data_IF_335478804058
#
_entry.id   IF_335478804058
#
_cell.length_a   1.000
_cell.length_b   1.000
_cell.length_c   1.000
_cell.angle_alpha   90.00
_cell.angle_beta   90.00
_cell.angle_gamma   90.00
#
_symmetry.space_group_name_H-M   'P 1'
#
loop_
_entity.id
_entity.type
_entity.pdbx_description
1 polymer ?
#
# COMPACT_ATOMS: atom_id res chain seq x y z
N UNK A 1 25.38 15.67 5.82
CA UNK A 1 23.97 15.58 5.46
C UNK A 1 24.21 13.93 5.43
N UNK A 2 23.31 12.93 6.73
CA UNK A 2 23.48 11.55 6.56
C UNK A 2 22.69 11.17 5.72
N UNK A 3 23.34 9.72 5.01
CA UNK A 3 22.74 8.88 4.38
C UNK A 3 21.71 8.13 4.64
N UNK A 4 20.86 8.19 4.46
CA UNK A 4 19.45 7.18 4.96
C UNK A 4 19.06 6.50 3.91
N UNK A 5 19.00 4.63 4.09
CA UNK A 5 18.71 3.76 3.63
C UNK A 5 16.94 3.91 3.99
N UNK A 6 16.22 4.34 3.25
CA UNK A 6 14.81 4.10 3.32
C UNK A 6 14.03 2.79 1.89
N UNK A 7 12.78 2.42 2.46
CA UNK A 7 11.74 1.77 1.27
C UNK A 7 10.89 2.47 1.44
N UNK A 8 10.10 1.74 -0.14
CA UNK A 8 9.20 2.65 -0.80
C UNK A 8 8.17 1.97 -1.43
N UNK A 9 6.94 1.55 -1.13
CA UNK A 9 5.70 0.38 -1.12
C UNK A 9 4.82 1.35 -2.24
N UNK A 10 5.00 2.38 -3.47
CA UNK A 10 3.77 2.78 -4.12
C UNK A 10 2.80 2.00 -4.27
N UNK A 11 1.37 1.98 -3.54
CA UNK A 11 0.53 0.91 -3.50
C UNK A 11 -0.83 2.18 -4.41
N UNK A 12 -1.64 1.66 -4.64
CA UNK A 12 -3.24 2.11 -5.12
C UNK A 12 -3.75 2.21 -3.82
N UNK A 13 -3.55 1.98 -2.92
CA UNK A 13 -5.23 1.84 -1.90
C UNK A 13 -4.21 3.27 -0.72
N UNK A 14 -2.74 2.71 -1.19
CA UNK A 14 -1.63 3.90 0.11
C UNK A 14 -0.37 3.67 -0.17
N UNK A 15 0.51 4.82 0.36
CA UNK A 15 1.87 4.95 -0.22
C UNK A 15 2.31 4.68 1.11
N UNK A 16 3.40 3.61 1.26
CA UNK A 16 3.76 3.21 2.48
C UNK A 16 5.87 3.62 2.72
N UNK A 17 6.49 4.11 3.04
CA UNK A 17 7.74 4.44 3.28
C UNK A 17 8.00 4.00 4.93
N UNK A 18 8.58 3.10 4.57
CA UNK A 18 9.50 2.30 5.77
C UNK A 18 10.84 2.60 5.72
N UNK A 19 11.38 3.09 7.41
CA UNK A 19 12.64 3.14 7.58
C UNK A 19 13.19 2.73 8.69
N UNK A 20 14.30 2.36 9.01
CA UNK A 20 14.69 2.60 10.68
C UNK A 20 15.23 3.58 11.06
N UNK A 21 14.67 3.82 12.89
CA UNK A 21 15.04 4.76 13.39
C UNK A 21 15.61 4.20 14.57
N UNK A 22 15.96 4.80 16.07
CA UNK A 22 16.75 3.97 17.12
C UNK A 22 15.83 3.19 17.57
N UNK A 23 14.17 2.95 17.62
CA UNK A 23 13.21 2.36 17.64
C UNK A 23 13.14 0.90 17.26
N UNK A 24 13.51 0.67 16.29
CA UNK A 24 13.73 -0.06 14.95
C UNK A 24 12.85 0.08 13.78
N UNK A 25 12.55 -0.56 12.97
CA UNK A 25 11.98 -0.57 11.80
C UNK A 25 10.05 0.25 11.68
N UNK A 26 10.32 1.37 11.57
CA UNK A 26 8.66 2.27 11.01
C UNK A 26 8.42 2.27 9.68
N UNK A 27 7.04 2.41 9.79
CA UNK A 27 6.29 2.65 8.42
C UNK A 27 5.62 3.51 8.60
N UNK A 28 5.25 4.94 7.84
CA UNK A 28 3.80 5.53 7.20
C UNK A 28 3.08 4.70 6.38
N UNK A 29 1.91 4.95 6.13
CA UNK A 29 0.82 4.80 5.69
C UNK A 29 0.15 5.85 5.19
N UNK A 30 0.23 6.16 4.01
CA UNK A 30 -0.59 7.47 3.07
C UNK A 30 -1.69 6.86 2.42
N UNK A 31 -3.10 7.88 2.30
CA UNK A 31 -3.97 6.71 1.67
C UNK A 31 -3.80 7.86 0.29
N UNK A 32 -3.63 6.71 -0.76
CA UNK A 32 -2.96 6.96 -2.40
C UNK A 32 -4.21 7.72 -2.96
N UNK A 33 -4.87 9.42 -2.03
CA UNK A 33 -5.94 10.12 -2.41
C UNK A 33 -5.46 10.86 -3.00
N UNK A 34 -6.04 11.55 -4.05
CA UNK A 34 -5.19 12.93 -4.33
C UNK A 34 -5.87 13.82 -5.44
N UNK A 35 -5.89 14.92 -4.87
CA UNK A 35 -6.56 16.17 -6.01
C UNK A 35 -5.51 17.23 -5.95
N UNK A 36 -5.79 17.93 -7.45
CA UNK A 36 -5.43 19.26 -7.57
C UNK A 36 -6.34 20.30 -6.49
N UNK A 37 -5.02 21.35 -6.24
CA UNK A 37 -6.02 22.38 -5.24
C UNK A 37 -5.32 22.56 -4.29
N UNK A 38 -5.66 23.76 -3.06
CA UNK A 38 -4.79 24.54 -2.37
C UNK A 38 -6.04 23.96 -0.61
N UNK A 39 -5.29 23.84 -0.09
CA UNK A 39 -6.42 23.78 1.46
C UNK A 39 -7.07 25.40 1.49
N UNK A 40 -8.51 24.72 1.52
CA UNK A 40 -9.36 25.99 1.80
C UNK A 40 -8.74 27.28 3.15
N UNK A 41 -8.55 28.39 3.14
CA UNK A 41 -8.35 29.55 4.35
C UNK A 41 -9.42 29.42 5.09
N UNK A 42 -10.72 28.98 4.39
CA UNK A 42 -11.91 29.55 5.22
C UNK A 42 -12.34 28.74 5.70
N UNK A 43 -12.48 28.82 7.01
CA UNK A 43 -13.00 28.09 7.93
C UNK A 43 -14.36 28.53 8.46
N UNK A 44 -15.45 28.09 7.64
CA UNK A 44 -16.23 27.69 7.45
C UNK A 44 -16.88 27.11 8.75
N UNK A 45 -17.03 27.65 9.77
CA UNK A 45 -16.98 26.85 11.29
C UNK A 45 -18.54 26.74 11.35
N UNK A 46 -19.61 26.28 11.87
CA UNK A 46 -20.84 25.63 11.60
C UNK A 46 -21.31 25.81 13.13
N UNK A 47 -20.37 26.12 14.26
CA UNK A 47 -20.87 26.18 15.60
C UNK A 47 -20.97 24.94 15.91
N UNK A 48 -21.12 24.16 15.54
CA UNK A 48 -21.27 22.64 15.62
C UNK A 48 -20.50 21.80 16.18
N UNK A 49 -19.14 22.05 15.69
CA UNK A 49 -18.28 20.92 16.25
C UNK A 49 -17.85 20.14 17.43
N UNK A 50 -18.16 19.38 17.74
CA UNK A 50 -18.42 18.48 18.94
C UNK A 50 -17.23 17.43 18.86
N UNK A 51 -16.16 17.71 19.08
CA UNK A 51 -15.07 16.48 19.04
C UNK A 51 -13.55 17.28 18.13
N UNK A 52 -12.83 16.02 18.23
CA UNK A 52 -11.42 16.83 17.48
C UNK A 52 -11.68 17.04 15.69
N UNK A 53 -11.63 18.18 15.44
CA UNK A 53 -11.12 17.87 14.17
C UNK A 53 -11.15 17.15 13.50
N UNK A 54 -11.96 16.57 12.14
CA UNK A 54 -11.14 15.80 11.08
C UNK A 54 -9.52 15.93 10.57
N UNK A 55 -9.10 14.80 10.39
CA UNK A 55 -7.57 14.85 9.87
C UNK A 55 -7.88 15.85 8.50
N UNK A 56 -7.25 17.00 8.09
CA UNK A 56 -6.86 17.78 6.90
C UNK A 56 -5.63 16.51 5.88
N UNK A 57 -6.12 16.95 4.63
CA UNK A 57 -5.06 16.58 3.91
C UNK A 57 -4.01 17.49 4.04
N UNK A 58 -2.91 17.11 3.68
CA UNK A 58 -1.42 17.73 3.53
C UNK A 58 -1.72 18.35 1.97
N UNK A 59 -1.53 19.83 2.08
CA UNK A 59 -0.95 20.51 0.83
C UNK A 59 0.25 19.60 0.14
N UNK A 60 0.82 19.44 -0.94
CA UNK A 60 2.26 19.59 -1.58
C UNK A 60 1.85 20.46 -2.63
N UNK A 61 3.34 21.34 -2.41
CA UNK A 61 3.27 22.22 -3.69
C UNK A 61 5.06 21.86 -4.43
N UNK A 62 4.58 21.65 -5.66
CA UNK A 62 6.19 21.48 -6.38
C UNK A 62 5.89 21.68 -8.00
N UNK A 63 7.01 22.77 -8.51
CA UNK A 63 6.96 22.66 -10.09
C UNK A 63 5.92 24.04 -10.42
N UNK A 64 5.26 24.81 -9.29
CA UNK A 64 4.38 25.61 -9.74
C UNK A 64 2.66 24.84 -9.30
N UNK A 65 2.59 23.84 -9.31
CA UNK A 65 1.37 22.90 -8.70
C UNK A 65 1.20 23.00 -7.40
N UNK A 66 -0.36 22.52 -7.04
CA UNK A 66 -0.64 22.88 -5.77
C UNK A 66 -1.28 20.84 -5.71
N UNK A 67 -1.66 19.86 -5.01
CA UNK A 67 -2.41 18.77 -4.81
C UNK A 67 -2.62 19.02 -2.93
N UNK A 68 -3.15 18.33 -3.18
CA UNK A 68 -3.71 17.98 -1.91
C UNK A 68 -4.10 16.13 -1.69
N UNK A 69 -3.48 15.62 -0.76
CA UNK A 69 -3.04 14.33 -0.66
C UNK A 69 -3.40 13.45 0.88
N UNK A 70 -3.84 12.30 0.58
CA UNK A 70 -3.75 11.40 1.80
C UNK A 70 -5.53 11.62 2.32
N UNK A 71 -5.64 11.33 3.38
CA UNK A 71 -7.06 11.06 4.14
C UNK A 71 -7.78 12.87 3.86
N UNK A 72 -9.46 12.16 3.51
CA UNK A 72 -10.34 13.80 3.78
C UNK A 72 -10.11 14.41 2.48
N UNK A 73 -9.25 14.26 1.37
CA UNK A 73 -9.06 15.15 0.27
C UNK A 73 -10.40 15.20 -0.18
N UNK A 74 -11.25 14.19 -0.77
CA UNK A 74 -12.60 14.91 -0.99
C UNK A 74 -13.74 15.65 -0.59
N UNK A 75 -13.29 16.23 0.60
CA UNK A 75 -13.99 16.84 1.24
C UNK A 75 -12.95 18.71 1.13
N UNK A 76 -12.04 18.68 0.55
CA UNK A 76 -11.49 19.80 -0.07
C UNK A 76 -11.86 19.86 -1.56
N UNK A 77 -11.47 18.90 -2.09
CA UNK A 77 -11.71 18.97 -3.88
C UNK A 77 -11.89 17.52 -4.19
N UNK A 78 -12.13 17.75 -5.75
CA UNK A 78 -12.60 15.72 -5.98
C UNK A 78 -11.15 15.02 -6.39
N UNK A 79 -11.38 14.35 -5.82
CA UNK A 79 -10.27 12.97 -6.21
C UNK A 79 -9.56 12.90 -7.41
N UNK A 80 -8.39 12.93 -7.74
CA UNK A 80 -8.17 12.19 -9.13
C UNK A 80 -8.39 10.78 -9.69
N UNK A 81 -9.27 9.80 -9.30
CA UNK A 81 -9.16 8.60 -9.24
C UNK A 81 -8.60 7.98 -10.54
N UNK A 82 -7.18 7.57 -10.50
CA UNK A 82 -6.51 7.31 -11.80
C UNK A 82 -5.61 5.57 -11.06
N UNK A 83 -5.99 4.79 -11.32
CA UNK A 83 -5.42 3.45 -11.07
C UNK A 83 -5.34 2.79 -11.92
N UNK A 84 -4.61 3.23 -12.62
CA UNK A 84 -3.17 2.34 -14.00
C UNK A 84 -2.06 2.09 -13.51
N UNK A 85 -1.50 1.20 -14.01
CA UNK A 85 0.33 0.72 -13.57
C UNK A 85 0.56 2.30 -14.27
N UNK A 86 0.96 2.59 -15.00
CA UNK A 86 1.53 4.37 -15.58
C UNK A 86 1.75 5.20 -15.02
N UNK A 87 1.16 5.29 -14.07
CA UNK A 87 0.24 6.47 -13.15
C UNK A 87 1.22 6.31 -11.97
N UNK A 88 1.58 4.57 -11.71
CA UNK A 88 2.57 4.48 -10.62
C UNK A 88 4.02 4.51 -10.90
N UNK A 89 4.48 4.72 -11.89
CA UNK A 89 5.69 5.02 -12.50
C UNK A 89 6.63 6.39 -12.93
N UNK A 90 5.42 7.24 -13.26
CA UNK A 90 5.85 8.31 -13.29
C UNK A 90 4.15 9.74 -13.60
N UNK A 91 4.44 11.06 -13.23
CA UNK A 91 3.05 11.63 -12.98
C UNK A 91 3.43 12.78 -11.92
N UNK A 92 2.21 13.86 -12.15
CA UNK A 92 2.64 14.56 -11.06
C UNK A 92 1.39 14.18 -10.13
N UNK A 93 0.62 13.48 -9.62
CA UNK A 93 0.10 12.99 -8.65
C UNK A 93 0.51 11.60 -7.92
N UNK A 94 1.63 11.05 -8.78
CA UNK A 94 2.84 10.13 -7.97
C UNK A 94 3.73 10.66 -7.40
N UNK A 95 4.39 11.93 -7.93
CA UNK A 95 5.41 12.45 -7.08
C UNK A 95 4.57 13.73 -5.47
N UNK A 96 3.27 13.64 -5.99
CA UNK A 96 3.05 13.94 -4.64
C UNK A 96 2.52 13.90 -3.68
N UNK A 97 2.20 12.76 -3.73
CA UNK A 97 2.02 11.65 -2.67
C UNK A 97 3.06 10.46 -2.19
N UNK A 98 4.38 10.61 -3.21
CA UNK A 98 5.60 10.29 -2.62
C UNK A 98 6.48 10.99 -2.17
N UNK A 99 6.08 12.60 -2.34
CA UNK A 99 6.77 13.93 -1.20
C UNK A 99 5.69 13.63 -0.22
N UNK A 100 4.73 13.72 -0.11
CA UNK A 100 3.90 13.74 0.93
C UNK A 100 4.62 12.52 2.51
N UNK A 101 4.56 11.23 1.41
CA UNK A 101 4.98 10.16 2.40
C UNK A 101 6.35 9.89 2.68
N UNK A 102 7.13 10.44 1.96
CA UNK A 102 8.59 11.45 2.34
C UNK A 102 8.42 11.96 3.19
N UNK A 103 8.05 12.81 3.15
CA UNK A 103 7.69 14.11 4.43
C UNK A 103 7.64 13.73 5.72
N UNK A 104 6.24 12.52 5.83
CA UNK A 104 6.03 12.19 6.76
C UNK A 104 6.90 11.18 7.58
N UNK A 105 7.72 10.62 6.71
CA UNK A 105 8.57 9.21 7.46
C UNK A 105 9.62 10.44 8.03
N UNK A 106 10.44 11.55 7.44
CA UNK A 106 11.66 12.22 7.42
C UNK A 106 11.37 13.47 8.18
N UNK A 107 10.41 14.14 7.81
CA UNK A 107 10.22 15.39 8.51
C UNK A 107 10.77 16.16 7.62
N UNK A 108 10.80 17.94 8.18
CA UNK A 108 11.48 18.83 7.36
C UNK A 108 13.14 18.97 7.14
N UNK A 109 13.62 17.95 6.92
CA UNK A 109 15.00 18.06 7.27
C UNK A 109 15.84 17.93 5.86
N UNK A 110 16.74 18.50 5.59
CA UNK A 110 17.58 18.19 4.23
C UNK A 110 18.76 17.10 4.53
N UNK A 111 18.03 16.04 3.62
CA UNK A 111 18.71 14.92 4.09
C UNK A 111 18.94 14.00 2.14
N UNK A 112 20.33 12.72 2.50
CA UNK A 112 20.43 12.48 1.08
C UNK A 112 19.80 10.73 1.90
N UNK A 113 19.09 10.24 0.39
CA UNK A 113 18.59 8.88 0.22
C UNK A 113 19.52 8.19 -0.83
N UNK A 114 19.10 6.68 -0.21
CA UNK A 114 18.90 5.65 -1.42
C UNK A 114 17.46 4.95 -1.13
N UNK A 115 17.05 4.55 -1.93
CA UNK A 115 15.64 4.59 -2.25
C UNK A 115 15.06 3.02 -2.67
N UNK A 116 14.75 1.55 -1.94
CA UNK A 116 14.24 0.55 -2.46
C UNK A 116 12.68 0.42 -2.29
N UNK A 117 12.49 0.65 -3.75
CA UNK A 117 11.20 0.59 -4.63
C UNK A 117 10.18 -0.98 -4.08
N UNK A 118 9.34 -1.09 -3.55
CA UNK A 118 8.38 -2.50 -3.71
C UNK A 118 7.89 -2.27 -5.20
N UNK A 119 7.84 -3.78 -5.38
CA UNK A 119 7.47 -3.58 -6.83
C UNK A 119 6.73 -4.98 -6.95
N UNK A 120 5.36 -5.20 -7.93
CA UNK A 120 4.45 -6.07 -8.11
C UNK A 120 5.25 -6.84 -8.38
N UNK A 121 5.11 -8.10 -8.21
CA UNK A 121 5.67 -9.66 -8.96
C UNK A 121 5.69 -10.02 -10.43
N UNK A 122 4.25 -9.32 -11.26
CA UNK A 122 4.41 -9.35 -12.80
C UNK A 122 5.57 -8.31 -13.17
N UNK A 123 5.72 -6.80 -12.50
CA UNK A 123 6.69 -6.15 -13.11
C UNK A 123 8.29 -6.52 -13.03
N UNK A 124 8.51 -7.50 -11.84
CA UNK A 124 9.78 -8.02 -11.40
C UNK A 124 10.15 -8.87 -12.09
N UNK A 125 9.39 -10.02 -12.62
CA UNK A 125 9.73 -11.09 -13.54
C UNK A 125 9.60 -11.24 -15.02
N UNK A 126 8.73 -9.60 -15.46
CA UNK A 126 9.11 -9.73 -16.84
C UNK A 126 10.48 -9.05 -17.32
N UNK A 127 10.97 -8.74 -17.77
CA UNK A 127 12.28 -7.94 -17.72
C UNK A 127 12.30 -6.97 -18.95
N UNK A 128 11.44 -6.90 -19.67
CA UNK A 128 11.72 -5.78 -20.18
C UNK A 128 10.51 -4.53 -19.49
N UNK A 129 9.54 -5.19 -19.30
CA UNK A 129 8.55 -4.26 -17.97
C UNK A 129 9.61 -3.76 -17.01
N UNK A 130 10.28 -4.50 -16.37
CA UNK A 130 10.96 -4.50 -15.34
C UNK A 130 12.06 -2.96 -15.38
N UNK A 131 12.74 -3.26 -16.92
CA UNK A 131 13.58 -2.34 -17.44
C UNK A 131 13.16 -0.88 -17.55
N UNK A 132 11.89 -1.19 -18.16
CA UNK A 132 10.94 0.01 -18.57
C UNK A 132 10.41 0.78 -17.52
N UNK A 133 9.79 0.16 -16.30
CA UNK A 133 9.70 0.84 -15.17
C UNK A 133 10.57 1.56 -14.38
N UNK A 134 11.68 0.79 -14.20
CA UNK A 134 12.67 1.13 -13.85
C UNK A 134 13.82 2.06 -14.27
N UNK A 135 13.79 2.37 -15.52
CA UNK A 135 14.36 3.48 -16.20
C UNK A 135 13.30 4.99 -15.79
N UNK A 136 12.37 4.51 -16.21
CA UNK A 136 11.25 5.78 -16.13
C UNK A 136 11.24 6.06 -14.51
N UNK A 137 11.23 5.35 -13.23
CA UNK A 137 11.32 5.75 -11.91
C UNK A 137 12.89 6.49 -11.95
N UNK A 138 13.80 5.86 -11.85
CA UNK A 138 14.89 6.56 -12.06
C UNK A 138 15.43 7.77 -12.62
N UNK A 139 14.49 7.90 -14.23
CA UNK A 139 14.66 9.19 -14.62
C UNK A 139 13.96 10.65 -14.02
N UNK A 140 13.16 10.34 -13.28
CA UNK A 140 12.60 11.27 -12.09
C UNK A 140 12.87 11.49 -10.23
N UNK A 141 13.51 10.29 -9.95
CA UNK A 141 13.47 10.03 -8.62
C UNK A 141 15.23 10.85 -8.54
N UNK A 142 15.78 10.04 -8.72
CA UNK A 142 16.80 10.16 -9.22
C UNK A 142 17.85 11.79 -8.96
N UNK A 143 18.13 12.26 -7.63
CA UNK A 143 18.52 14.08 -8.16
C UNK A 143 17.82 14.93 -6.81
N UNK A 144 18.08 16.01 -7.03
CA UNK A 144 17.54 17.03 -6.00
C UNK A 144 15.61 16.96 -6.33
N UNK A 145 15.18 16.98 -5.17
CA UNK A 145 13.67 17.12 -5.24
C UNK A 145 13.95 18.24 -4.10
N UNK A 146 12.87 19.61 -4.28
CA UNK A 146 13.00 20.98 -3.21
C UNK A 146 10.95 21.02 -3.80
N UNK A 147 10.52 21.14 -2.32
CA UNK A 147 8.56 21.08 -2.69
C UNK A 147 8.58 21.36 -1.49
N UNK A 148 7.68 21.93 -1.09
CA UNK A 148 6.46 22.49 -0.21
C UNK A 148 5.63 21.48 0.53
N UNK A 149 5.71 21.21 1.42
CA UNK A 149 4.74 20.29 2.41
C UNK A 149 3.91 21.02 3.53
N UNK A 150 2.77 21.75 3.46
CA UNK A 150 1.82 22.60 4.31
C UNK A 150 2.63 23.86 4.78
N UNK A 151 3.32 24.08 3.83
CA UNK A 151 4.00 25.89 4.03
C UNK A 151 5.33 25.74 4.43
N UNK A 152 6.22 24.10 4.72
CA UNK A 152 7.03 24.10 5.06
C UNK A 152 8.31 23.63 3.56
N UNK A 153 8.89 24.25 3.78
CA UNK A 153 9.59 23.66 2.17
C UNK A 153 11.21 22.39 2.66
N UNK A 154 11.18 21.72 1.79
CA UNK A 154 11.70 20.40 1.96
C UNK A 154 12.56 20.61 0.75
N UNK A 155 13.92 19.71 1.44
CA UNK A 155 14.69 19.23 -0.16
C UNK A 155 15.58 18.54 0.51
N UNK A 156 15.29 17.27 -0.76
CA UNK A 156 15.48 15.60 -0.78
C UNK A 156 16.53 15.52 -1.83
N UNK A 157 17.63 14.80 -1.37
CA UNK A 157 18.47 13.92 -2.62
C UNK A 157 18.56 12.81 -2.59
N UNK A 158 17.96 11.88 -3.73
CA UNK A 158 18.11 10.85 -4.02
C UNK A 158 19.10 10.26 -4.95
N UNK A 159 20.18 9.59 -3.89
CA UNK A 159 21.21 9.17 -4.98
C UNK A 159 21.11 7.94 -5.29
N UNK A 160 20.29 6.71 -4.87
CA UNK A 160 20.35 5.49 -5.70
C UNK A 160 18.99 5.35 -5.44
N UNK A 161 18.38 4.30 -6.63
CA UNK A 161 17.08 3.63 -6.42
C UNK A 161 17.65 2.62 -6.94
N UNK A 162 16.73 1.45 -6.40
CA UNK A 162 17.06 0.05 -6.03
C UNK A 162 15.06 -1.27 -6.15
N UNK A 163 15.14 -2.46 -6.50
CA UNK A 163 13.91 -2.40 -6.27
C UNK A 163 13.90 -3.87 -5.88
N UNK A 164 12.66 -3.99 -5.37
CA UNK A 164 12.59 -5.52 -4.88
C UNK A 164 11.04 -5.84 -5.02
N UNK A 165 10.67 -7.25 -5.13
CA UNK A 165 8.99 -7.76 -4.89
C UNK A 165 8.41 -7.54 -3.73
N UNK A 166 7.28 -7.07 -4.03
CA UNK A 166 6.85 -6.41 -2.72
C UNK A 166 6.75 -7.54 -1.87
N UNK A 167 6.63 -9.06 -1.84
CA UNK A 167 6.02 -10.10 -0.98
C UNK A 167 7.61 -10.12 -0.39
N UNK A 168 8.64 -10.04 -0.58
CA UNK A 168 10.04 -10.49 -0.57
C UNK A 168 10.10 -9.57 0.90
N UNK A 169 8.92 -8.14 1.28
CA UNK A 169 9.64 -7.46 1.62
C UNK A 169 8.75 -8.01 3.53
N UNK A 170 7.74 -8.86 2.94
CA UNK A 170 6.74 -9.90 4.05
C UNK A 170 7.80 -11.03 4.31
N UNK A 171 8.59 -11.34 3.61
CA UNK A 171 9.55 -12.57 3.99
C UNK A 171 10.28 -12.06 4.96
N UNK A 172 11.05 -11.10 4.96
CA UNK A 172 11.91 -10.10 5.49
C UNK A 172 11.01 -9.69 7.14
N UNK A 173 10.25 -8.99 6.74
CA UNK A 173 9.68 -9.07 7.99
C UNK A 173 9.42 -9.82 9.22
N UNK A 174 8.61 -11.40 8.42
CA UNK A 174 8.70 -12.57 9.14
C UNK A 174 9.80 -13.00 9.80
N UNK A 175 10.92 -13.01 8.86
CA UNK A 175 12.15 -13.39 9.14
C UNK A 175 13.62 -13.21 9.54
N UNK A 176 13.75 -11.72 9.43
CA UNK A 176 14.95 -11.10 9.80
C UNK A 176 14.66 -10.11 11.09
N UNK A 177 16.13 -9.63 11.27
CA UNK A 177 16.41 -8.74 12.07
C UNK A 177 16.28 -7.57 11.72
N UNK A 178 16.72 -6.17 12.39
CA UNK A 178 16.48 -4.92 12.07
C UNK A 178 18.10 -4.97 10.70
N UNK A 179 18.81 -5.74 10.94
CA UNK A 179 20.04 -5.62 9.60
C UNK A 179 19.64 -6.84 9.12
N UNK A 180 18.21 -7.31 8.37
CA UNK A 180 17.68 -7.92 7.36
C UNK A 180 18.71 -9.39 7.46
N UNK A 181 19.21 -9.51 8.60
CA UNK A 181 19.88 -11.26 8.72
C UNK A 181 18.81 -12.03 8.95
N UNK A 182 19.25 -12.91 8.82
CA UNK A 182 17.78 -14.12 9.52
C UNK A 182 17.58 -14.69 10.77
N UNK A 183 16.79 -14.86 11.28
CA UNK A 183 16.96 -15.14 12.92
C UNK A 183 15.90 -15.98 13.23
N UNK A 184 14.84 -16.74 12.12
CA UNK A 184 13.99 -17.93 12.76
C UNK A 184 14.43 -19.04 12.63
N UNK A 185 14.45 -19.83 13.53
CA UNK A 185 14.87 -21.40 13.71
C UNK A 185 14.52 -21.92 12.24
N UNK A 186 13.42 -22.03 11.57
CA UNK A 186 13.21 -22.15 10.28
C UNK A 186 14.09 -21.95 8.84
N UNK A 187 14.71 -23.30 8.70
CA UNK A 187 15.71 -23.06 7.63
C UNK A 187 15.65 -22.53 6.72
N UNK A 188 16.42 -21.26 6.29
CA UNK A 188 15.71 -20.19 5.31
C UNK A 188 16.09 -21.05 3.78
N UNK A 189 16.82 -22.06 3.03
CA UNK A 189 16.30 -23.09 2.42
C UNK A 189 14.79 -23.64 2.39
N UNK A 190 14.19 -23.37 3.19
CA UNK A 190 13.02 -24.33 3.35
C UNK A 190 11.90 -23.74 2.42
N UNK A 191 10.68 -24.23 2.15
CA UNK A 191 9.65 -23.42 1.12
C UNK A 191 8.65 -23.08 1.84
N UNK A 192 8.89 -21.37 1.19
CA UNK A 192 7.99 -20.17 2.00
C UNK A 192 7.11 -19.95 0.49
N UNK A 193 5.49 -19.15 0.85
CA UNK A 193 4.93 -18.84 0.53
C UNK A 193 4.54 -17.58 0.89
N UNK A 194 4.54 -16.33 0.03
CA UNK A 194 3.95 -15.23 0.62
C UNK A 194 2.01 -14.75 -0.36
N UNK A 195 1.22 -14.46 0.10
CA UNK A 195 0.84 -14.13 -0.65
C UNK A 195 -0.02 -12.66 -0.03
N UNK A 196 0.74 -11.76 -1.68
CA UNK A 196 0.38 -10.15 -0.93
C UNK A 196 -1.24 -10.16 -1.76
N UNK A 197 -2.30 -9.41 -0.75
CA UNK A 197 -3.23 -9.04 -1.09
C UNK A 197 -3.42 -7.21 -1.19
N UNK A 198 -3.12 -6.86 -2.28
CA UNK A 198 -3.74 -5.41 -2.67
C UNK A 198 -4.63 -4.73 -3.00
N UNK A 199 -4.59 -3.57 -2.67
CA UNK A 199 -6.20 -3.11 -3.42
C UNK A 199 -6.21 -3.15 -4.77
N UNK A 200 -5.14 -3.03 -5.74
CA UNK A 200 -4.82 -3.61 -7.64
C UNK A 200 -4.37 -5.06 -7.91
N UNK A 201 -3.87 -5.75 -6.86
CA UNK A 201 -2.71 -6.49 -7.58
C UNK A 201 -2.97 -7.60 -6.59
N UNK A 202 -2.94 -8.71 -6.60
CA UNK A 202 -2.77 -10.20 -5.48
C UNK A 202 -1.36 -10.87 -6.62
N UNK A 203 -0.84 -10.59 -5.27
CA UNK A 203 0.75 -11.51 -5.66
C UNK A 203 1.11 -12.67 -4.81
N UNK A 204 1.32 -13.83 -5.81
CA UNK A 204 1.55 -15.10 -5.18
C UNK A 204 3.36 -15.04 -5.13
N UNK A 205 3.96 -15.48 -4.46
CA UNK A 205 5.55 -15.58 -4.56
C UNK A 205 5.76 -16.81 -3.74
N UNK A 206 6.87 -17.22 -4.00
CA UNK A 206 7.65 -18.47 -3.38
C UNK A 206 8.73 -18.91 -3.17
N UNK A 207 9.44 -18.77 -2.12
CA UNK A 207 11.00 -18.54 -1.85
C UNK A 207 11.09 -20.21 -1.73
N UNK A 208 12.10 -20.74 -2.41
CA UNK A 208 12.73 -22.19 -1.86
C UNK A 208 14.04 -22.11 -2.52
N UNK A 209 15.19 -22.60 -1.32
CA UNK A 209 16.74 -22.79 -1.21
C UNK A 209 16.69 -21.08 -1.42
N UNK A 210 16.64 -20.06 -0.59
CA UNK A 210 16.68 -18.75 -0.70
C UNK A 210 16.50 -18.13 -2.73
N UNK A 211 15.64 -18.74 -3.12
CA UNK A 211 15.86 -18.50 -4.71
C UNK A 211 13.98 -18.65 -5.02
N UNK A 212 13.39 -17.87 -5.94
CA UNK A 212 12.57 -17.33 -6.42
C UNK A 212 12.03 -18.71 -6.99
N UNK A 213 10.72 -19.20 -7.02
CA UNK A 213 9.97 -20.37 -7.82
C UNK A 213 9.33 -19.42 -8.89
N UNK A 214 9.88 -19.67 -10.00
CA UNK A 214 9.24 -18.78 -10.92
C UNK A 214 7.25 -19.57 -11.26
N UNK A 215 7.44 -20.63 -11.31
CA UNK A 215 6.43 -21.27 -11.66
C UNK A 215 5.27 -21.07 -10.77
N UNK A 216 5.28 -21.03 -9.18
CA UNK A 216 4.69 -20.71 -8.46
C UNK A 216 4.35 -19.09 -8.08
N UNK A 217 5.50 -18.10 -8.62
CA UNK A 217 5.29 -16.84 -8.37
C UNK A 217 4.44 -15.94 -9.52
N UNK A 218 3.75 -15.29 -9.13
CA UNK A 218 2.95 -14.54 -10.42
C UNK A 218 1.93 -13.70 -9.46
N UNK A 219 1.89 -11.78 -10.45
CA UNK A 219 1.16 -11.23 -9.59
C UNK A 219 -0.06 -11.28 -11.01
N UNK A 220 -1.23 -10.90 -10.43
CA UNK A 220 -2.72 -10.48 -11.57
C UNK A 220 -3.69 -9.48 -10.74
N UNK A 221 -4.09 -8.98 -11.52
CA UNK A 221 -5.24 -7.74 -10.95
C UNK A 221 -6.64 -8.02 -10.60
N UNK A 222 -6.19 -8.96 -9.60
CA UNK A 222 -7.05 -9.35 -8.72
C UNK A 222 -7.51 -8.82 -7.23
N UNK A 223 -6.82 -7.77 -6.95
CA UNK A 223 -6.80 -7.54 -5.53
C UNK A 223 -8.42 -6.74 -5.15
N UNK A 224 -8.34 -6.33 -4.19
CA UNK A 224 -9.52 -5.80 -3.34
C UNK A 224 -10.77 -4.82 -4.44
N UNK A 225 -9.95 -3.99 -4.86
CA UNK A 225 -10.60 -3.05 -5.60
C UNK A 225 -11.76 -3.76 -6.73
N UNK A 226 -12.26 -5.22 -6.81
CA UNK A 226 -13.17 -5.82 -7.31
C UNK A 226 -14.06 -5.62 -6.22
N UNK A 227 -14.07 -6.12 -4.82
CA UNK A 227 -15.03 -5.59 -4.19
C UNK A 227 -15.33 -4.42 -3.86
N UNK A 228 -14.76 -3.77 -3.71
CA UNK A 228 -14.81 -2.11 -3.51
C UNK A 228 -15.98 -1.47 -4.81
N UNK A 229 -15.52 -1.74 -5.86
CA UNK A 229 -16.63 -1.71 -6.93
C UNK A 229 -17.83 -2.02 -7.03
N UNK A 230 -17.80 -3.55 -6.32
CA UNK A 230 -19.21 -3.67 -6.28
C UNK A 230 -20.03 -3.53 -5.36
N UNK A 231 -19.31 -2.61 -4.21
CA UNK A 231 -19.34 -2.18 -3.18
C UNK A 231 -20.07 -0.58 -3.60
N UNK A 232 -19.76 -0.01 -4.16
CA UNK A 232 -19.84 0.74 -4.78
C UNK A 232 -21.10 1.14 -5.78
N UNK A 233 -20.89 0.32 -6.48
CA UNK A 233 -21.96 0.22 -7.90
C UNK A 233 -23.39 -0.38 -6.91
N UNK A 234 -23.33 -1.14 -6.37
CA UNK A 234 -24.76 -1.96 -5.53
C UNK A 234 -24.93 -0.77 -4.74
N UNK A 235 -24.14 -0.01 -3.88
CA UNK A 235 -24.62 1.09 -3.18
C UNK A 235 -25.54 1.99 -3.66
N UNK A 236 -24.95 2.83 -4.97
CA UNK A 236 -25.42 3.62 -6.34
C UNK A 236 -26.86 3.22 -6.12
N UNK A 237 -27.21 1.89 -6.71
CA UNK A 237 -27.81 1.44 -7.42
C UNK A 237 -29.22 0.97 -6.22
N UNK A 238 -28.91 0.69 -5.51
CA UNK A 238 -29.83 0.91 -4.00
C UNK A 238 -30.16 1.92 -3.18
N UNK A 239 -29.34 2.99 -3.38
CA UNK A 239 -29.38 4.11 -2.71
C UNK A 239 -29.18 5.21 -3.44
N UNK A 240 -28.78 5.45 -4.66
CA UNK A 240 -28.82 6.60 -5.16
C UNK A 240 -27.25 7.49 -4.63
N UNK A 241 -26.66 6.75 -4.07
CA UNK A 241 -25.41 7.38 -3.65
C UNK A 241 -24.46 6.70 -3.97
N UNK A 242 -23.14 7.41 -4.50
CA UNK A 242 -21.96 6.65 -4.79
C UNK A 242 -21.04 7.05 -4.04
N UNK A 243 -20.49 6.02 -3.18
CA UNK A 243 -19.14 5.90 -2.00
C UNK A 243 -18.07 6.32 -3.52
N UNK A 244 -16.63 7.32 -2.80
CA UNK A 244 -15.33 7.23 -3.10
C UNK A 244 -15.10 5.37 -3.06
N UNK A 245 -14.04 5.28 -3.70
CA UNK A 245 -12.99 3.83 -3.20
C UNK A 245 -12.68 4.14 -2.08
N UNK A 246 -12.51 4.83 -1.48
CA UNK A 246 -11.96 5.17 -0.35
C UNK A 246 -12.97 5.27 1.29
N UNK A 247 -14.14 5.56 1.05
CA UNK A 247 -15.60 5.37 1.79
C UNK A 247 -15.58 3.61 1.70
N UNK A 248 -15.91 3.17 0.65
CA UNK A 248 -15.98 1.75 0.43
C UNK A 248 -15.17 1.05 1.07
N UNK A 249 -13.24 1.32 1.28
CA UNK A 249 -12.65 0.93 2.00
C UNK A 249 -12.77 0.73 3.20
N UNK A 250 -13.15 2.12 3.67
CA UNK A 250 -13.74 2.01 5.25
C UNK A 250 -14.79 0.89 5.52
N UNK A 251 -15.72 1.02 4.74
CA UNK A 251 -16.91 0.04 5.02
C UNK A 251 -16.86 -1.23 4.98
N UNK A 252 -15.58 -1.68 3.93
CA UNK A 252 -15.05 -3.17 4.40
C UNK A 252 -14.54 -3.44 5.88
N UNK A 253 -13.60 -2.25 5.46
CA UNK A 253 -12.73 -2.50 7.26
C UNK A 253 -13.49 -1.99 8.54
N UNK A 254 -14.93 -1.15 8.46
CA UNK A 254 -15.60 -1.93 9.67
C UNK A 254 -16.20 -2.79 9.52
N UNK A 255 -16.94 -3.67 8.61
CA UNK A 255 -17.56 -4.51 8.72
C UNK A 255 -16.48 -5.71 8.78
N UNK A 256 -15.42 -5.87 8.48
CA UNK A 256 -14.40 -6.72 9.14
C UNK A 256 -13.90 -6.71 10.62
N UNK A 257 -14.04 -5.63 11.38
CA UNK A 257 -13.55 -5.34 12.70
C UNK A 257 -14.70 -5.69 13.67
N UNK A 258 -15.38 -4.96 13.28
CA UNK A 258 -16.69 -4.81 13.99
C UNK A 258 -18.19 -5.45 13.59
N UNK A 259 -17.75 -5.92 12.25
CA UNK A 259 -19.28 -6.32 11.61
C UNK A 259 -20.93 -5.73 11.43
N UNK A 260 -20.13 -4.33 11.30
CA UNK A 260 -20.88 -2.96 10.79
C UNK A 260 -20.62 -2.29 9.62
N UNK A 261 -21.48 -2.59 8.93
CA UNK A 261 -21.63 -1.35 7.40
C UNK A 261 -22.26 -0.83 7.54
N UNK A 262 -22.12 0.56 7.71
CA UNK A 262 -23.68 2.03 8.06
C UNK A 262 -23.00 2.53 6.73
N UNK A 263 -23.67 3.18 6.14
CA UNK A 263 -24.42 4.44 4.95
C UNK A 263 -25.05 5.27 5.56
N UNK A 264 -24.88 7.11 5.51
CA UNK A 264 -25.75 7.98 5.82
C UNK A 264 -26.11 8.78 4.60
N UNK A 265 -27.24 8.92 4.17
CA UNK A 265 -27.25 9.73 3.01
C UNK A 265 -28.21 10.54 3.28
N UNK A 266 -29.12 11.38 2.68
CA UNK A 266 -30.31 12.37 2.60
C UNK A 266 -31.12 11.84 2.85
N UNK A 267 -31.68 10.18 2.71
CA UNK A 267 -32.32 9.59 3.32
C UNK A 267 -32.39 8.89 4.45
N UNK A 268 -31.58 9.43 5.30
CA UNK A 268 -31.29 8.49 6.73
C UNK A 268 -29.91 7.65 6.72
N UNK A 269 -29.80 6.96 7.34
CA UNK A 269 -28.91 5.56 7.73
C UNK A 269 -29.25 4.18 7.35
N UNK A 270 -28.48 3.39 6.87
CA UNK A 270 -28.64 2.05 5.90
C UNK A 270 -28.28 1.46 6.04
N UNK A 271 -28.53 0.28 6.46
CA UNK A 271 -26.77 -1.41 6.89
C UNK A 271 -26.62 -1.94 5.06
N UNK A 272 -25.29 -0.99 5.13
CA UNK A 272 -24.69 -2.06 3.97
C UNK A 272 -24.05 -3.15 3.87
N UNK A 273 -24.28 -4.00 4.78
CA UNK A 273 -23.94 -4.86 5.70
C UNK A 273 -23.82 -5.89 4.99
N UNK A 274 -25.21 -6.36 4.20
CA UNK A 274 -25.06 -7.56 3.52
C UNK A 274 -24.42 -7.57 2.23
N UNK A 275 -23.80 -6.02 1.51
CA UNK A 275 -23.67 -5.63 0.39
C UNK A 275 -22.03 -6.19 0.29
N UNK A 276 -21.53 -5.85 1.33
CA UNK A 276 -20.15 -5.32 2.16
C UNK A 276 -19.65 -7.14 2.55
N UNK A 277 -20.79 -8.26 3.01
CA UNK A 277 -20.48 -9.04 3.34
C UNK A 277 -20.49 -10.16 2.53
N UNK A 278 -21.32 -9.72 0.81
CA UNK A 278 -21.51 -10.18 -0.66
C UNK A 278 -19.72 -10.02 -1.14
N UNK A 279 -19.08 -9.11 -1.25
CA UNK A 279 -18.03 -8.10 -1.95
C UNK A 279 -16.94 -9.31 -1.03
N UNK A 280 -17.01 -9.16 0.25
CA UNK A 280 -15.81 -9.41 0.74
C UNK A 280 -15.91 -11.58 0.76
N UNK A 281 -17.28 -11.86 0.10
CA UNK A 281 -16.83 -13.23 0.13
C UNK A 281 -16.46 -13.97 -1.31
N UNK A 282 -17.10 -12.54 -2.01
CA UNK A 282 -16.51 -13.09 -3.63
C UNK A 282 -15.07 -12.70 -3.69
N UNK A 283 -14.66 -12.05 -3.02
CA UNK A 283 -13.08 -11.29 -3.25
C UNK A 283 -12.41 -12.16 -2.97
N UNK A 284 -12.57 -13.22 -1.52
CA UNK A 284 -12.44 -14.64 -1.32
C UNK A 284 -12.26 -15.70 -2.18
N UNK A 285 -13.22 -15.76 -2.59
CA UNK A 285 -13.33 -16.78 -3.64
C UNK A 285 -12.04 -16.60 -4.40
N UNK A 286 -12.37 -15.23 -5.19
CA UNK A 286 -11.44 -15.09 -6.43
C UNK A 286 -9.79 -15.74 -5.92
N UNK A 287 -9.55 -15.33 -4.61
CA UNK A 287 -8.19 -15.82 -4.15
C UNK A 287 -7.79 -16.73 -3.79
N UNK A 288 -8.68 -17.73 -3.32
CA UNK A 288 -9.02 -18.87 -3.36
C UNK A 288 -8.52 -19.99 -4.86
N UNK A 289 -9.25 -19.35 -5.92
CA UNK A 289 -8.87 -19.77 -7.27
C UNK A 289 -7.80 -19.90 -7.52
N UNK A 290 -7.05 -18.68 -7.28
CA UNK A 290 -5.89 -18.33 -7.93
C UNK A 290 -4.88 -19.13 -6.98
N UNK A 291 -5.21 -19.39 -5.61
CA UNK A 291 -4.46 -20.08 -5.15
C UNK A 291 -4.66 -21.77 -5.64
N UNK A 292 -5.74 -21.79 -5.84
CA UNK A 292 -5.87 -23.35 -5.93
C UNK A 292 -5.15 -23.61 -7.45
N UNK A 293 -5.09 -22.44 -8.77
CA UNK A 293 -4.88 -22.50 -9.42
C UNK A 293 -3.27 -22.82 -9.82
N UNK A 294 -2.63 -21.76 -9.43
CA UNK A 294 -0.79 -21.72 -9.07
C UNK A 294 -0.05 -22.20 -8.07
N UNK A 295 -0.54 -23.08 -6.79
CA UNK A 295 0.25 -23.32 -5.60
C UNK A 295 -0.21 -24.82 -5.91
N UNK A 296 -1.76 -25.60 -6.51
CA UNK A 296 -2.32 -27.07 -6.10
C UNK A 296 -3.16 -26.99 -4.69
N UNK A 297 -2.15 -27.32 -4.12
CA UNK A 297 -2.59 -26.91 -2.37
C UNK A 297 -1.03 -26.14 -1.80
N UNK A 298 -1.70 -25.66 -0.55
CA UNK A 298 -0.85 -24.76 0.36
C UNK A 298 -0.10 -26.04 2.02
N UNK A 299 -0.30 -27.39 1.57
CA UNK A 299 0.15 -28.07 2.22
C UNK A 299 1.86 -28.25 2.09
N UNK A 300 2.23 -27.89 0.58
CA UNK A 300 4.08 -28.03 0.21
C UNK A 300 4.84 -26.72 1.21
N UNK A 301 4.25 -26.34 1.45
CA UNK A 301 4.79 -24.64 1.92
C UNK A 301 5.17 -25.01 3.50
N UNK A 302 6.24 -24.89 3.74
CA UNK A 302 6.77 -24.33 5.50
C UNK A 302 5.84 -23.67 6.20
N UNK A 303 5.81 -22.44 5.36
CA UNK A 303 4.93 -21.58 5.54
C UNK A 303 4.74 -20.58 5.13
N UNK A 304 3.35 -20.78 5.35
CA UNK A 304 2.10 -19.40 4.44
C UNK A 304 2.19 -18.18 4.75
N UNK A 305 2.37 -17.13 4.67
CA UNK A 305 2.08 -15.60 4.68
C UNK A 305 1.24 -14.71 3.92
N UNK A 306 0.31 -14.42 4.66
CA UNK A 306 -1.02 -13.25 3.89
C UNK A 306 -0.55 -12.25 4.27
N UNK A 307 -0.35 -11.43 3.48
CA UNK A 307 0.24 -9.71 3.65
C UNK A 307 -0.96 -8.66 2.91
N UNK A 308 -0.35 -7.49 2.83
CA UNK A 308 -1.26 -6.75 1.79
C UNK A 308 -2.55 -6.03 3.11
N UNK A 309 -3.39 -4.90 2.93
CA UNK A 309 -4.33 -4.37 3.03
C UNK A 309 -5.78 -5.33 2.96
N UNK A 310 -5.57 -6.23 1.65
CA UNK A 310 -6.63 -7.36 1.06
C UNK A 310 -6.43 -8.43 2.60
N UNK A 311 -5.47 -8.43 2.83
CA UNK A 311 -4.97 -9.79 4.08
C UNK A 311 -5.83 -9.69 5.55
N UNK A 312 -5.61 -8.31 5.21
CA UNK A 312 -6.52 -7.36 6.36
C UNK A 312 -7.74 -7.56 6.53
N UNK A 313 -8.55 -7.26 5.86
CA UNK A 313 -9.67 -7.27 5.35
C UNK A 313 -10.12 -9.12 5.18
N UNK A 314 -9.59 -9.71 4.52
CA UNK A 314 -10.28 -10.99 4.69
C UNK A 314 -8.92 -12.28 5.44
N UNK A 315 -9.23 -11.44 6.83
CA UNK A 315 -8.76 -12.21 7.78
C UNK A 315 -9.64 -13.29 8.56
N UNK A 316 -10.57 -12.89 8.65
CA UNK A 316 -11.86 -14.26 8.58
C UNK A 316 -12.16 -15.21 8.32
N UNK A 317 -11.69 -15.10 7.18
CA UNK A 317 -11.58 -15.74 5.59
C UNK A 317 -10.54 -16.66 5.83
N UNK A 318 -9.54 -16.03 5.86
CA UNK A 318 -7.72 -16.79 5.79
C UNK A 318 -7.67 -17.53 7.27
N UNK A 319 -8.68 -16.94 8.38
CA UNK A 319 -8.17 -18.14 9.49
C UNK A 319 -9.06 -19.29 9.22
N UNK A 320 -10.34 -19.05 8.79
CA UNK A 320 -10.93 -20.14 8.52
C UNK A 320 -10.15 -21.01 7.81
N UNK A 321 -9.69 -21.25 6.63
CA UNK A 321 -9.19 -21.69 5.52
C UNK A 321 -8.28 -22.48 5.57
N UNK A 322 -7.25 -21.42 6.12
CA UNK A 322 -5.80 -21.71 6.44
C UNK A 322 -5.25 -21.27 8.33
N UNK A 323 -5.68 -21.93 8.67
CA UNK A 323 -6.22 -21.48 10.53
C UNK A 323 -4.42 -21.52 10.73
N UNK A 324 -3.41 -22.22 10.33
CA UNK A 324 -1.31 -22.09 10.39
C UNK A 324 -0.93 -20.73 9.67
N UNK A 325 -1.92 -19.80 8.78
CA UNK A 325 -1.46 -18.93 8.10
C UNK A 325 -1.05 -17.68 9.26
N UNK A 326 -0.18 -17.46 8.81
CA UNK A 326 0.60 -15.98 9.39
C UNK A 326 0.06 -14.96 8.58
N UNK A 327 -0.94 -14.10 9.02
CA UNK A 327 -1.32 -12.76 8.49
C UNK A 327 -0.38 -11.49 8.85
N UNK A 328 -0.21 -10.77 8.13
CA UNK A 328 0.73 -9.78 8.40
C UNK A 328 -0.12 -8.03 7.70
N UNK A 329 0.12 -7.11 8.48
CA UNK A 329 -1.01 -6.41 7.86
C UNK A 329 -0.47 -5.55 7.31
N UNK A 330 -0.76 -4.38 6.48
CA UNK A 330 -0.47 -3.42 5.12
C UNK A 330 0.85 -2.89 4.99
N UNK A 331 1.52 -2.93 6.38
CA UNK A 331 2.88 -2.38 6.93
C UNK A 331 3.88 -3.65 6.31
N UNK A 332 3.92 -4.51 6.25
CA UNK A 332 4.66 -5.99 6.21
C UNK A 332 5.89 -5.51 5.14
N UNK A 333 5.47 -5.36 4.27
CA UNK A 333 6.44 -5.59 2.99
C UNK A 333 7.53 -4.14 3.02
N UNK A 334 6.72 -3.46 3.39
CA UNK A 334 7.91 -1.95 3.52
C UNK A 334 8.53 -2.01 4.85
N UNK A 335 8.72 -2.58 5.66
CA UNK A 335 8.87 -2.82 7.04
C UNK A 335 9.95 -3.84 6.68
N UNK A 336 9.67 -4.92 6.26
CA UNK A 336 10.75 -6.04 5.76
C UNK A 336 11.70 -5.39 4.37
N UNK A 337 11.37 -4.98 3.68
CA UNK A 337 12.01 -3.86 2.74
C UNK A 337 12.75 -2.58 3.15
N UNK A 338 12.61 -2.45 4.40
CA UNK A 338 13.46 -1.22 5.24
C UNK A 338 14.25 -2.06 6.30
N UNK A 339 14.50 -3.21 6.48
CA UNK A 339 15.09 -4.61 7.05
C UNK A 339 16.43 -4.46 5.98
N UNK A 340 15.73 -5.47 4.66
CA UNK A 340 16.48 -5.99 3.67
C UNK A 340 17.33 -4.18 3.04
N UNK A 341 17.04 -2.86 3.49
CA UNK A 341 17.72 -1.75 2.56
C UNK A 341 18.78 -1.65 3.64
N UNK A 342 18.98 -2.16 4.78
CA UNK A 342 19.93 -1.88 5.70
C UNK A 342 21.46 -2.84 5.81
N UNK A 343 21.22 -4.17 4.74
CA UNK A 343 22.13 -4.94 4.68
C UNK A 343 23.06 -4.56 3.71
N UNK A 344 24.54 -4.76 4.20
CA UNK A 344 25.57 -4.37 3.48
C UNK A 344 25.64 -5.09 1.63
N UNK A 345 25.85 -4.20 0.82
CA UNK A 345 25.73 -4.20 -0.20
C UNK A 345 24.56 -4.50 -1.16
N UNK A 346 23.79 -4.17 -0.37
CA UNK A 346 22.63 -3.58 -0.87
C UNK A 346 22.19 -2.38 -1.73
N UNK A 347 23.30 -1.25 -1.40
CA UNK A 347 23.23 0.46 -2.44
C UNK A 347 24.71 0.30 -2.28
#
# INVERSE_FOLDING_TARGET
MSLINIAHDPGFGAMKTGYLNGSGPQAVVLPSVVGAGTLSHNNLSTGLETGLAPERPMQVQFMGQSYLVGANVHRETKPIERLDFDHLTDGPELRALMYASLFQALGPQEVELNLLLGMPVEVVQNRDLDSQTLSRLRGWLIGQHDFCVNNVVVSYKINQVKRMAQPMGAFFQWGADDNGQWIRSDNPAGKFAVADIGMNTFDLFVIENKQVIQRFSQGENLGTRRALSFIRQTVYERYGYKPSFYEADQLARHYTAKREAVISHMHGEHSAYPIVAQAVQECWAGVQDMIGEIWDNTRQFRRLIFTGGGAELLSNQIKRTHPTAIIMGQTANVLGLAKFAQREGVF
#
